data_IF_332054897830
#
_entry.id   IF_332054897830
#
_cell.length_a   1.000
_cell.length_b   1.000
_cell.length_c   1.000
_cell.angle_alpha   90.00
_cell.angle_beta   90.00
_cell.angle_gamma   90.00
#
_symmetry.space_group_name_H-M   'P 1'
#
loop_
_entity.id
_entity.type
_entity.pdbx_description
1 polymer ?
#
# COMPACT_ATOMS: atom_id res chain seq x y z
N UNK A 1 -30.80 25.01 -36.83
CA UNK A 1 -29.54 24.56 -36.80
C UNK A 1 -29.56 23.61 -35.81
N UNK A 2 -29.27 22.37 -36.66
CA UNK A 2 -28.20 21.15 -36.19
C UNK A 2 -27.64 21.17 -35.17
N UNK A 3 -27.22 21.48 -34.16
CA UNK A 3 -26.42 20.80 -32.91
C UNK A 3 -26.44 19.46 -33.09
N UNK A 4 -25.61 18.65 -33.94
CA UNK A 4 -25.18 17.76 -34.12
C UNK A 4 -23.20 17.44 -33.28
N UNK A 5 -23.33 17.35 -31.95
CA UNK A 5 -22.24 16.69 -30.93
C UNK A 5 -21.61 15.84 -31.73
N UNK A 6 -20.45 16.35 -32.34
CA UNK A 6 -19.24 15.56 -32.38
C UNK A 6 -18.87 14.55 -31.13
N UNK A 7 -19.16 13.02 -31.32
CA UNK A 7 -18.86 12.53 -30.78
C UNK A 7 -17.12 11.73 -30.45
N UNK A 8 -16.53 12.53 -31.48
CA UNK A 8 -14.89 12.55 -31.10
C UNK A 8 -14.22 13.04 -30.68
N UNK A 9 -15.09 14.55 -30.40
CA UNK A 9 -15.06 15.89 -29.58
C UNK A 9 -15.32 15.54 -27.92
N UNK A 10 -16.23 14.81 -27.75
CA UNK A 10 -16.85 14.36 -26.55
C UNK A 10 -15.80 13.44 -26.14
N UNK A 11 -15.60 12.70 -26.50
CA UNK A 11 -14.26 11.37 -26.32
C UNK A 11 -13.42 12.09 -25.87
N UNK A 12 -12.68 13.17 -27.00
CA UNK A 12 -11.44 13.53 -26.14
C UNK A 12 -11.51 14.39 -24.65
N UNK A 13 -12.55 15.31 -24.89
CA UNK A 13 -12.86 16.22 -23.67
C UNK A 13 -13.16 15.16 -22.44
N UNK A 14 -13.68 14.10 -22.24
CA UNK A 14 -13.74 13.22 -21.23
C UNK A 14 -12.47 12.63 -20.84
N UNK A 15 -12.06 12.40 -22.10
CA UNK A 15 -10.36 11.19 -21.61
C UNK A 15 -9.83 12.40 -21.19
N UNK A 16 -9.19 13.90 -21.39
CA UNK A 16 -8.56 14.91 -20.51
C UNK A 16 -8.99 15.12 -19.24
N UNK A 17 -10.91 15.22 -18.92
CA UNK A 17 -10.84 15.20 -17.36
C UNK A 17 -10.47 14.16 -16.50
N UNK A 18 -10.73 12.54 -16.85
CA UNK A 18 -10.41 11.34 -16.13
C UNK A 18 -8.99 11.70 -16.26
N UNK A 19 -7.71 12.03 -17.09
CA UNK A 19 -6.41 11.87 -16.34
C UNK A 19 -5.60 12.92 -15.57
N UNK A 20 -6.83 14.06 -15.30
CA UNK A 20 -6.55 14.92 -14.50
C UNK A 20 -6.66 14.64 -13.08
N UNK A 21 -7.50 13.43 -12.49
CA UNK A 21 -8.06 13.39 -11.15
C UNK A 21 -7.51 11.96 -10.54
N UNK A 22 -6.26 12.06 -10.84
CA UNK A 22 -5.11 10.80 -10.30
C UNK A 22 -4.01 11.22 -10.75
N UNK A 23 -3.39 12.16 -10.14
CA UNK A 23 -1.95 12.77 -9.93
C UNK A 23 -1.64 11.79 -8.71
N UNK A 24 -0.67 10.88 -8.61
CA UNK A 24 -0.32 10.55 -7.05
C UNK A 24 0.13 11.21 -6.57
N UNK A 25 -0.06 12.18 -5.30
CA UNK A 25 0.61 13.18 -4.93
C UNK A 25 2.39 12.99 -4.50
N UNK A 26 2.90 12.13 -5.07
CA UNK A 26 4.45 11.57 -4.83
C UNK A 26 5.41 12.72 -5.82
N UNK A 27 4.69 13.51 -6.70
CA UNK A 27 5.67 14.38 -7.44
C UNK A 27 5.66 15.53 -6.63
N UNK A 28 4.73 16.62 -5.91
CA UNK A 28 5.13 17.59 -5.12
C UNK A 28 6.41 17.41 -3.86
N UNK A 29 7.31 18.43 -4.63
CA UNK A 29 8.44 18.82 -4.48
C UNK A 29 8.17 19.61 -2.60
N UNK A 30 7.01 19.67 -2.15
CA UNK A 30 6.61 20.14 -0.94
C UNK A 30 6.11 18.94 -0.04
N UNK A 31 5.85 18.04 -0.88
CA UNK A 31 5.56 17.05 0.31
C UNK A 31 6.71 16.11 0.93
N UNK A 32 5.87 15.94 2.37
CA UNK A 32 7.06 15.33 3.11
C UNK A 32 7.93 14.69 3.03
N UNK A 33 9.08 14.64 3.17
CA UNK A 33 10.15 13.56 2.79
C UNK A 33 9.59 11.84 3.93
N UNK A 34 9.08 11.99 4.93
CA UNK A 34 8.13 11.09 5.55
C UNK A 34 6.49 11.07 5.70
N UNK A 35 5.91 10.02 5.76
CA UNK A 35 4.92 10.02 5.54
C UNK A 35 4.65 8.40 6.24
N UNK A 36 3.39 8.64 7.43
CA UNK A 36 2.50 7.45 7.97
C UNK A 36 1.27 7.16 7.13
N UNK A 37 1.04 6.22 6.77
CA UNK A 37 -0.30 6.02 6.57
C UNK A 37 -0.79 4.61 7.15
N UNK A 38 -1.76 4.51 7.58
CA UNK A 38 -2.95 3.62 8.39
C UNK A 38 -3.11 2.18 7.04
N UNK A 39 -2.77 1.47 7.25
CA UNK A 39 -2.99 0.56 6.11
C UNK A 39 -4.42 -0.55 6.64
N UNK A 40 -4.57 -0.55 7.68
CA UNK A 40 -5.88 -1.14 8.25
C UNK A 40 -5.44 -1.02 9.43
N UNK A 41 -6.93 -0.82 10.13
CA UNK A 41 -7.28 -0.96 11.40
C UNK A 41 -8.30 -2.07 11.83
N UNK A 42 -8.17 -3.21 10.97
CA UNK A 42 -9.14 -4.29 11.63
C UNK A 42 -8.41 -5.18 12.53
N UNK A 43 -9.09 -5.05 13.81
CA UNK A 43 -8.25 -5.85 14.65
C UNK A 43 -9.36 -7.32 14.81
N UNK A 44 -8.40 -8.27 15.64
CA UNK A 44 -9.13 -9.91 15.95
C UNK A 44 -9.16 -10.84 14.44
N UNK A 45 -9.03 -11.78 14.33
CA UNK A 45 -8.20 -12.68 13.88
C UNK A 45 -9.46 -13.16 12.18
N UNK A 46 -10.59 -12.49 12.47
CA UNK A 46 -11.54 -12.39 11.29
C UNK A 46 -11.50 -11.09 10.10
N UNK A 47 -11.39 -11.89 9.09
CA UNK A 47 -11.17 -11.15 7.90
C UNK A 47 -12.95 -10.04 7.61
N UNK A 48 -12.46 -9.21 7.60
CA UNK A 48 -13.21 -7.67 8.16
C UNK A 48 -13.67 -7.47 6.36
N UNK A 49 -14.91 -7.56 5.86
CA UNK A 49 -15.34 -6.80 4.60
C UNK A 49 -15.45 -5.24 4.18
N UNK A 50 -15.31 -4.43 5.30
CA UNK A 50 -14.83 -3.00 5.15
C UNK A 50 -13.35 -2.69 5.63
N UNK A 51 -12.43 -3.23 6.09
CA UNK A 51 -10.99 -3.03 6.63
C UNK A 51 -10.28 -4.33 6.30
N UNK A 52 -8.99 -3.79 6.33
CA UNK A 52 -7.90 -4.69 5.71
C UNK A 52 -7.89 -5.22 7.83
N UNK A 53 -6.73 -5.88 7.94
CA UNK A 53 -6.15 -6.71 9.34
C UNK A 53 -5.50 -4.91 9.38
N UNK A 54 -4.41 -5.17 11.03
CA UNK A 54 -3.89 -4.10 10.86
C UNK A 54 -2.32 -3.96 10.51
N UNK A 55 -2.46 -2.98 10.10
CA UNK A 55 -0.95 -2.92 9.18
C UNK A 55 -0.90 -1.05 9.33
N UNK A 56 0.75 -0.92 9.13
CA UNK A 56 0.61 0.76 8.54
C UNK A 56 1.57 0.72 8.18
N UNK A 57 2.44 1.94 7.22
CA UNK A 57 3.48 1.61 6.52
C UNK A 57 4.30 3.51 6.79
N UNK A 58 5.39 3.42 7.16
CA UNK A 58 6.50 4.55 7.22
C UNK A 58 6.97 4.33 5.74
N UNK A 59 6.25 5.71 4.93
CA UNK A 59 7.22 6.06 3.84
C UNK A 59 8.60 6.93 3.79
N UNK A 60 9.83 6.69 4.19
CA UNK A 60 11.18 7.72 4.30
C UNK A 60 11.81 7.51 2.36
N UNK A 61 11.38 8.88 2.18
CA UNK A 61 11.98 8.98 0.73
C UNK A 61 11.24 8.20 0.21
N UNK A 62 12.09 7.27 -0.97
CA UNK A 62 12.02 6.07 -1.32
C UNK A 62 11.83 4.36 -1.31
N UNK A 63 11.95 4.72 0.60
CA UNK A 63 11.99 3.17 0.63
C UNK A 63 10.28 3.12 1.93
N UNK A 64 9.95 2.18 1.88
CA UNK A 64 9.14 1.46 3.11
C UNK A 64 9.52 0.61 4.01
N UNK A 65 8.92 1.26 5.35
CA UNK A 65 9.33 0.23 6.46
C UNK A 65 7.75 -0.13 7.17
N UNK A 66 6.98 -1.26 6.84
CA UNK A 66 5.96 -1.93 6.82
C UNK A 66 5.74 -2.15 8.57
N UNK A 67 4.81 -1.75 9.71
CA UNK A 67 4.41 -1.94 11.06
C UNK A 67 3.24 -2.99 11.14
N UNK A 68 3.31 -4.20 11.00
CA UNK A 68 2.59 -5.22 10.76
C UNK A 68 2.17 -5.65 9.39
N UNK A 69 1.27 -6.73 9.51
CA UNK A 69 1.34 -7.49 8.08
C UNK A 69 -0.59 -8.10 8.35
N UNK A 70 -1.27 -7.21 8.62
CA UNK A 70 -2.66 -8.02 8.93
C UNK A 70 -3.17 -8.09 7.13
N UNK A 71 -4.55 -9.24 7.37
CA UNK A 71 -5.31 -9.36 6.00
C UNK A 71 -4.95 -7.99 5.14
N UNK A 72 -4.74 -8.30 3.82
CA UNK A 72 -4.59 -7.21 2.81
C UNK A 72 -3.74 -6.03 2.44
N UNK A 73 -2.40 -6.05 3.63
CA UNK A 73 -1.57 -5.90 3.64
C UNK A 73 -0.88 -4.91 2.39
N UNK A 74 -0.39 -5.84 1.23
CA UNK A 74 0.23 -5.87 0.00
C UNK A 74 -0.77 -4.88 -0.94
N UNK A 75 -2.15 -5.55 -1.23
CA UNK A 75 -3.44 -5.17 -1.54
C UNK A 75 -3.18 -2.93 -1.18
N UNK A 76 -3.14 -3.09 -0.06
CA UNK A 76 -3.88 -1.76 1.04
C UNK A 76 -2.22 -0.67 0.56
N UNK A 77 -0.68 -1.54 0.56
CA UNK A 77 0.13 -0.35 -0.04
C UNK A 77 0.10 -0.28 -1.44
N UNK A 78 -0.42 -0.94 -2.36
CA UNK A 78 -0.73 -0.37 -3.89
C UNK A 78 -1.75 0.46 -3.76
N UNK A 79 -3.09 0.34 -3.22
CA UNK A 79 -4.05 1.14 -3.31
C UNK A 79 -3.51 2.69 -2.35
N UNK A 80 -2.44 2.88 -1.72
CA UNK A 80 -1.59 4.05 -0.89
C UNK A 80 -1.03 4.17 -1.76
N UNK A 81 -0.49 3.66 -3.24
CA UNK A 81 0.10 4.41 -4.51
C UNK A 81 1.86 3.91 -3.87
N UNK A 82 1.79 3.17 -3.08
CA UNK A 82 3.35 2.87 -2.25
C UNK A 82 3.73 1.52 -3.38
N UNK A 83 5.01 1.75 -3.75
CA UNK A 83 6.07 0.48 -4.93
C UNK A 83 6.32 -0.58 -3.64
N UNK A 84 5.65 -1.55 -3.88
CA UNK A 84 6.31 -2.90 -3.23
C UNK A 84 7.45 -3.23 -3.49
N UNK A 85 8.21 -2.98 -4.77
CA UNK A 85 9.67 -3.28 -5.20
C UNK A 85 10.80 -2.29 -3.96
N UNK A 86 10.14 -1.57 -3.38
CA UNK A 86 11.01 -0.59 -2.49
C UNK A 86 11.16 -0.85 -0.92
N UNK A 87 10.44 -2.18 -0.71
CA UNK A 87 10.34 -2.63 0.89
C UNK A 87 11.13 -3.02 1.09
N UNK A 88 11.42 -2.59 2.74
CA UNK A 88 13.20 -2.45 3.32
C UNK A 88 12.74 -3.02 4.62
N UNK A 89 12.27 -2.36 5.39
CA UNK A 89 11.92 -3.44 6.84
C UNK A 89 10.65 -3.67 6.93
N UNK A 90 10.59 -4.79 7.79
CA UNK A 90 8.86 -5.05 8.07
C UNK A 90 8.96 -5.33 9.71
N UNK A 91 8.30 -4.49 11.06
CA UNK A 91 8.33 -4.93 11.73
C UNK A 91 6.84 -5.79 12.65
N UNK A 92 7.03 -6.97 13.10
CA UNK A 92 6.37 -7.04 13.67
C UNK A 92 5.89 -6.94 14.91
N UNK A 93 4.77 -6.42 15.31
CA UNK A 93 4.53 -6.24 16.80
C UNK A 93 4.64 -7.92 17.82
N UNK A 94 3.23 -8.27 16.94
CA UNK A 94 3.19 -9.53 17.72
C UNK A 94 2.77 -10.75 16.74
N UNK A 95 2.63 -11.76 17.11
CA UNK A 95 2.13 -12.81 16.77
C UNK A 95 0.86 -13.60 16.18
N UNK A 96 -0.27 -12.29 16.75
CA UNK A 96 -1.58 -13.01 16.15
C UNK A 96 -1.80 -12.89 14.76
N UNK A 97 -3.12 -12.88 14.08
CA UNK A 97 -2.87 -13.26 13.33
C UNK A 97 -3.41 -12.02 12.34
N UNK A 98 -4.26 -11.07 13.03
CA UNK A 98 -4.52 -10.07 12.55
C UNK A 98 -3.25 -9.20 12.14
N UNK A 99 -2.09 -9.38 12.75
CA UNK A 99 -0.85 -8.58 12.58
C UNK A 99 0.08 -9.10 11.68
N UNK A 100 0.29 -10.57 11.32
CA UNK A 100 1.27 -11.18 10.56
C UNK A 100 0.66 -11.97 9.41
N UNK A 101 -0.52 -12.23 9.24
CA UNK A 101 -1.38 -13.42 8.76
C UNK A 101 -0.71 -13.11 6.96
N UNK A 102 -0.29 -11.74 6.30
CA UNK A 102 -0.34 -11.79 4.98
C UNK A 102 1.47 -11.41 4.99
N UNK A 103 2.33 -11.84 6.09
CA UNK A 103 3.41 -11.30 5.95
C UNK A 103 4.69 -11.90 4.92
N UNK A 104 4.05 -13.57 4.79
CA UNK A 104 4.90 -14.10 3.53
C UNK A 104 4.08 -13.60 2.19
N UNK A 105 2.81 -13.28 2.30
CA UNK A 105 2.19 -12.85 0.93
C UNK A 105 2.81 -11.34 0.56
N UNK A 106 3.20 -10.59 1.61
CA UNK A 106 3.87 -9.07 1.40
C UNK A 106 5.26 -9.51 0.64
N UNK A 107 6.28 -10.70 0.91
CA UNK A 107 7.39 -10.94 0.82
C UNK A 107 7.23 -11.60 -1.19
N UNK A 108 6.56 -12.17 -0.97
CA UNK A 108 6.07 -12.76 -2.46
C UNK A 108 5.46 -12.00 -3.37
N UNK A 109 4.76 -10.98 -2.84
CA UNK A 109 4.18 -9.99 -4.23
C UNK A 109 5.04 -9.62 -4.11
N UNK A 110 5.95 -8.53 -2.93
CA UNK A 110 6.84 -7.69 -3.02
C UNK A 110 7.99 -8.07 -4.36
N UNK A 111 8.46 -9.75 -3.96
CA UNK A 111 9.55 -9.94 -5.19
C UNK A 111 8.81 -10.00 -6.51
N UNK A 112 7.91 -10.45 -6.68
CA UNK A 112 6.60 -10.40 -8.04
C UNK A 112 6.82 -9.03 -8.63
N UNK A 113 6.79 -7.94 -7.33
CA UNK A 113 7.15 -6.22 -8.17
C UNK A 113 7.90 -6.16 -8.15
N UNK A 114 9.36 -6.67 -8.37
CA UNK A 114 10.64 -6.38 -8.79
C UNK A 114 11.69 -6.01 -7.84
N UNK A 115 11.10 -6.49 -6.37
CA UNK A 115 12.00 -6.38 -5.01
C UNK A 115 13.46 -7.10 -5.26
N UNK A 116 14.54 -6.28 -5.48
CA UNK A 116 15.91 -7.24 -5.57
C UNK A 116 16.67 -7.35 -4.39
N UNK A 117 16.47 -6.29 -3.05
CA UNK A 117 17.38 -6.00 -1.94
C UNK A 117 16.16 -6.66 -1.10
N UNK A 118 17.32 -7.24 0.32
CA UNK A 118 17.35 -7.80 1.17
C UNK A 118 15.88 -6.95 2.07
N UNK A 119 15.01 -7.64 2.67
CA UNK A 119 14.31 -7.22 3.39
C UNK A 119 14.78 -7.77 4.88
N UNK A 120 14.97 -6.77 5.93
CA UNK A 120 15.10 -6.84 7.37
C UNK A 120 13.38 -7.15 8.01
N UNK A 121 13.31 -8.46 8.98
CA UNK A 121 12.59 -8.47 9.43
C UNK A 121 12.35 -8.45 10.76
N UNK A 122 11.45 -7.53 11.42
CA UNK A 122 11.84 -7.13 13.10
C UNK A 122 10.49 -7.84 14.22
N UNK A 123 11.21 -8.85 15.13
CA UNK A 123 9.79 -8.99 15.82
C UNK A 123 10.31 -9.56 17.45
N UNK A 124 8.96 -9.71 18.18
CA UNK A 124 8.87 -10.35 19.03
C UNK A 124 10.03 -11.89 19.22
N UNK A 125 10.32 -11.89 20.04
CA UNK A 125 11.50 -13.26 19.87
C UNK A 125 10.72 -14.43 20.82
N UNK A 126 10.39 -15.53 20.39
CA UNK A 126 9.86 -16.79 21.03
C UNK A 126 10.43 -17.00 22.10
N UNK A 127 10.02 -16.76 23.13
CA UNK A 127 10.15 -17.16 24.63
C UNK A 127 10.15 -18.73 24.43
N UNK A 128 11.00 -19.35 24.74
CA UNK A 128 11.22 -21.06 25.14
C UNK A 128 10.63 -21.26 26.05
N UNK A 129 9.12 -21.15 26.02
CA UNK A 129 8.27 -22.10 27.03
C UNK A 129 9.21 -23.49 27.42
#
# INVERSE_FOLDING_TARGET
MDGKIDRRAFLAATASLTAAIWQPHWSDPKAPRTRLILLGTGGGPRPRRESSGSAQVIIAGDRLYVVDCGDGVARQLVLAGASLATLRHVFITHHHSDHNADYGNLLLLSWEAGLQQRVDTWGPHRSRG
#
